data_IF_269632264023
#
_entry.id   IF_269632264023
#
_cell.length_a   1.000
_cell.length_b   1.000
_cell.length_c   1.000
_cell.angle_alpha   90.00
_cell.angle_beta   90.00
_cell.angle_gamma   90.00
#
_symmetry.space_group_name_H-M   'P 1'
#
loop_
_entity.id
_entity.type
_entity.pdbx_description
1 polymer ?
#
# COMPACT_ATOMS: atom_id res chain seq x y z
N UNK A 1 -46.56 -45.80 -6.92
CA UNK A 1 -45.55 -45.83 -8.03
C UNK A 1 -44.85 -44.89 -8.22
N UNK A 2 -43.60 -45.77 -8.47
CA UNK A 2 -41.81 -45.05 -8.25
C UNK A 2 -41.97 -44.10 -9.28
N UNK A 3 -41.73 -43.06 -8.70
CA UNK A 3 -40.91 -41.71 -9.12
C UNK A 3 -39.71 -41.97 -10.03
N UNK A 4 -40.05 -41.16 -11.71
CA UNK A 4 -38.86 -40.65 -12.51
C UNK A 4 -37.88 -40.64 -11.68
N UNK A 5 -36.78 -41.17 -11.17
CA UNK A 5 -35.45 -40.48 -10.80
C UNK A 5 -34.87 -39.77 -12.28
N UNK A 6 -34.58 -38.23 -12.25
CA UNK A 6 -33.67 -37.77 -13.03
C UNK A 6 -32.54 -37.50 -12.38
N UNK A 7 -31.66 -38.52 -12.85
CA UNK A 7 -29.76 -37.36 -12.22
C UNK A 7 -29.89 -36.14 -13.31
N UNK A 8 -28.77 -35.11 -12.33
CA UNK A 8 -29.03 -33.97 -12.81
C UNK A 8 -27.20 -34.05 -12.31
N UNK A 9 -26.37 -33.53 -13.54
CA UNK A 9 -24.93 -33.78 -13.79
C UNK A 9 -24.19 -32.39 -13.73
N UNK A 10 -23.03 -32.20 -13.41
CA UNK A 10 -22.50 -30.86 -13.99
C UNK A 10 -21.79 -31.15 -15.07
N UNK A 11 -22.19 -30.03 -15.86
CA UNK A 11 -21.72 -29.75 -17.61
C UNK A 11 -20.35 -29.86 -17.61
N UNK A 12 -20.09 -28.04 -17.03
CA UNK A 12 -19.02 -27.76 -17.33
C UNK A 12 -17.94 -28.16 -16.05
N UNK A 13 -16.71 -28.53 -15.92
CA UNK A 13 -16.21 -28.48 -15.01
C UNK A 13 -15.39 -27.27 -14.36
N UNK A 14 -15.06 -26.13 -15.18
CA UNK A 14 -14.93 -24.87 -14.99
C UNK A 14 -15.51 -23.91 -16.12
N UNK A 15 -15.37 -22.45 -16.14
CA UNK A 15 -15.95 -21.28 -16.42
C UNK A 15 -14.63 -21.48 -17.76
N UNK A 16 -13.20 -21.33 -17.60
CA UNK A 16 -12.04 -22.03 -18.38
C UNK A 16 -12.59 -22.95 -19.37
N UNK A 17 -12.79 -22.70 -20.84
CA UNK A 17 -13.22 -23.55 -21.83
C UNK A 17 -12.17 -24.63 -22.18
N UNK A 18 -12.11 -25.32 -21.95
CA UNK A 18 -11.60 -26.87 -21.66
C UNK A 18 -11.58 -28.09 -23.30
N UNK A 19 -12.91 -27.14 -24.22
CA UNK A 19 -13.32 -27.39 -25.10
C UNK A 19 -13.48 -26.83 -26.52
N UNK A 20 -13.02 -26.81 -27.57
CA UNK A 20 -12.76 -25.44 -28.80
C UNK A 20 -13.90 -25.37 -29.03
N UNK A 21 -14.47 -24.44 -30.10
CA UNK A 21 -15.34 -23.59 -30.52
C UNK A 21 -16.59 -24.72 -31.49
N UNK A 22 -16.36 -26.25 -31.64
CA UNK A 22 -16.87 -27.08 -31.84
C UNK A 22 -16.65 -28.09 -30.91
N UNK A 23 -16.81 -27.65 -30.03
CA UNK A 23 -17.05 -29.15 -28.71
C UNK A 23 -16.25 -30.03 -29.16
N UNK A 24 -14.58 -29.80 -29.58
CA UNK A 24 -14.01 -31.02 -29.07
C UNK A 24 -13.08 -30.53 -27.88
N UNK A 25 -12.81 -31.89 -27.07
CA UNK A 25 -12.13 -31.67 -26.26
C UNK A 25 -10.39 -31.40 -26.18
N UNK A 26 -10.35 -30.20 -25.75
CA UNK A 26 -8.93 -29.60 -26.06
C UNK A 26 -7.48 -30.32 -25.29
N UNK A 27 -8.34 -31.12 -24.39
CA UNK A 27 -7.37 -32.08 -23.70
C UNK A 27 -8.16 -33.12 -23.27
N UNK A 28 -7.37 -34.13 -23.44
CA UNK A 28 -7.70 -35.75 -23.60
C UNK A 28 -8.49 -36.54 -22.63
N UNK A 29 -7.62 -35.87 -21.61
CA UNK A 29 -7.89 -36.85 -19.76
C UNK A 29 -7.37 -35.67 -19.01
N UNK A 30 -7.47 -35.57 -18.33
CA UNK A 30 -7.46 -34.98 -16.59
C UNK A 30 -7.65 -33.61 -16.85
N UNK A 31 -8.86 -33.39 -16.95
CA UNK A 31 -9.69 -32.17 -17.22
C UNK A 31 -9.68 -31.41 -15.91
N UNK A 32 -9.52 -32.27 -14.68
CA UNK A 32 -9.75 -31.01 -13.45
C UNK A 32 -8.26 -30.94 -12.95
N UNK A 33 -7.40 -31.87 -13.52
CA UNK A 33 -6.15 -31.61 -13.30
C UNK A 33 -5.57 -29.80 -13.66
N UNK A 34 -6.00 -30.07 -15.27
CA UNK A 34 -5.96 -28.80 -16.03
C UNK A 34 -6.65 -27.55 -15.06
N UNK A 35 -7.80 -27.55 -14.89
CA UNK A 35 -8.37 -26.77 -14.06
C UNK A 35 -8.26 -26.14 -13.05
N UNK A 36 -7.47 -27.04 -12.30
CA UNK A 36 -6.94 -27.28 -10.72
C UNK A 36 -5.35 -25.85 -11.17
N UNK A 37 -4.73 -26.33 -12.01
CA UNK A 37 -3.02 -25.96 -12.24
C UNK A 37 -3.53 -24.44 -13.37
N UNK A 38 -4.49 -24.22 -13.37
CA UNK A 38 -4.79 -22.94 -13.95
C UNK A 38 -5.44 -22.11 -12.83
N UNK A 39 -6.27 -22.48 -11.97
CA UNK A 39 -6.73 -21.91 -11.18
C UNK A 39 -5.82 -21.95 -10.24
N UNK A 40 -4.40 -22.59 -9.61
CA UNK A 40 -3.12 -21.85 -9.03
C UNK A 40 -2.38 -21.12 -9.62
N UNK A 41 -2.43 -21.06 -10.74
CA UNK A 41 -1.13 -20.37 -11.82
C UNK A 41 -2.05 -19.15 -11.64
N UNK A 42 -3.27 -18.48 -11.79
CA UNK A 42 -3.55 -17.14 -11.67
C UNK A 42 -3.70 -17.18 -10.23
N UNK A 43 -3.83 -17.45 -9.09
CA UNK A 43 -3.62 -17.39 -8.06
C UNK A 43 -2.42 -16.68 -7.62
N UNK A 44 -1.58 -17.41 -7.96
CA UNK A 44 0.19 -17.10 -8.24
C UNK A 44 0.39 -15.74 -8.43
N UNK A 45 -0.51 -15.94 -9.63
CA UNK A 45 0.09 -14.26 -10.28
C UNK A 45 -0.99 -13.11 -9.67
N UNK A 46 -2.25 -13.34 -9.52
CA UNK A 46 -2.46 -12.56 -8.60
C UNK A 46 -1.90 -12.14 -7.22
N UNK A 47 -1.18 -13.28 -6.11
CA UNK A 47 -0.25 -12.77 -5.08
C UNK A 47 1.20 -12.11 -5.54
N UNK A 48 1.45 -12.15 -6.86
CA UNK A 48 2.70 -11.47 -6.91
C UNK A 48 2.43 -10.15 -7.42
N UNK A 49 1.05 -10.09 -8.08
CA UNK A 49 0.52 -8.63 -8.19
C UNK A 49 0.29 -7.99 -6.78
N UNK A 50 -0.34 -8.74 -6.27
CA UNK A 50 -0.41 -7.97 -4.78
C UNK A 50 1.09 -7.62 -3.69
N UNK A 51 1.92 -8.53 -3.99
CA UNK A 51 3.09 -8.66 -3.10
C UNK A 51 3.98 -7.04 -3.93
N UNK A 52 3.90 -7.01 -5.43
CA UNK A 52 4.22 -5.44 -6.00
C UNK A 52 3.60 -4.23 -5.86
N UNK A 53 2.36 -4.45 -5.66
CA UNK A 53 1.93 -3.33 -4.73
C UNK A 53 2.07 -2.96 -3.26
N UNK A 54 2.26 -4.15 -2.72
CA UNK A 54 2.33 -3.79 -0.99
C UNK A 54 4.16 -3.62 -1.11
N UNK A 55 4.73 -3.21 -1.91
CA UNK A 55 6.10 -3.13 -1.79
C UNK A 55 5.78 -1.55 -2.01
N UNK A 56 5.20 -1.47 -3.48
CA UNK A 56 5.37 0.50 -3.98
C UNK A 56 4.30 0.91 -2.62
N UNK A 57 3.65 0.40 -1.96
CA UNK A 57 2.93 1.01 -0.99
C UNK A 57 4.04 1.57 0.24
N UNK A 58 4.33 0.41 1.10
CA UNK A 58 5.39 1.03 1.68
C UNK A 58 6.89 1.12 1.20
N UNK A 59 7.51 1.50 -0.15
CA UNK A 59 8.00 2.27 -0.43
C UNK A 59 7.66 3.48 -0.26
N UNK A 60 6.51 4.63 -0.45
CA UNK A 60 6.12 5.79 -0.39
C UNK A 60 6.19 5.49 1.16
N UNK A 61 5.37 5.16 2.01
CA UNK A 61 5.59 5.46 3.33
C UNK A 61 6.95 5.62 3.98
N UNK A 62 7.60 4.21 3.59
CA UNK A 62 9.41 4.87 3.52
C UNK A 62 9.95 6.02 3.49
N UNK A 63 9.44 6.73 2.34
CA UNK A 63 10.30 8.10 1.85
C UNK A 63 9.82 9.06 2.52
N UNK A 64 8.16 9.09 2.85
CA UNK A 64 7.31 9.97 3.51
C UNK A 64 7.77 10.13 4.98
N UNK A 65 8.07 8.75 5.66
CA UNK A 65 8.82 8.92 7.34
C UNK A 65 10.38 9.39 6.94
N UNK A 66 11.22 9.47 5.87
CA UNK A 66 12.39 9.27 6.08
C UNK A 66 13.13 11.25 5.90
N UNK A 67 11.40 11.84 5.31
CA UNK A 67 11.24 13.09 5.49
C UNK A 67 11.09 14.06 6.06
N UNK A 68 9.66 12.86 7.26
CA UNK A 68 9.48 13.43 8.52
C UNK A 68 10.82 13.49 9.66
N UNK A 69 11.54 12.18 9.28
CA UNK A 69 12.42 12.11 10.77
C UNK A 69 13.79 13.13 10.12
N UNK A 70 14.06 13.04 9.01
CA UNK A 70 14.92 14.52 8.45
C UNK A 70 14.53 15.57 9.39
N UNK A 71 12.94 16.39 8.95
CA UNK A 71 12.18 17.79 9.13
C UNK A 71 12.80 17.53 10.62
N UNK A 72 11.96 16.43 11.60
CA UNK A 72 12.37 16.35 13.06
C UNK A 72 13.77 16.64 13.55
N UNK A 73 14.94 15.82 12.80
CA UNK A 73 15.89 15.94 13.57
C UNK A 73 16.45 17.71 13.21
N UNK A 74 16.21 18.02 11.95
CA UNK A 74 16.61 19.61 12.00
C UNK A 74 15.99 20.27 12.96
N UNK A 75 15.05 20.08 13.43
CA UNK A 75 13.71 20.98 14.37
C UNK A 75 14.58 20.40 15.40
N UNK A 76 14.92 19.57 16.37
CA UNK A 76 15.58 19.09 17.05
C UNK A 76 16.97 19.91 17.50
N UNK A 77 17.42 19.64 16.54
CA UNK A 77 19.15 20.73 16.69
C UNK A 77 18.44 22.14 16.69
N UNK A 78 16.99 22.58 15.88
CA UNK A 78 17.29 24.24 16.06
C UNK A 78 16.41 24.66 17.26
N UNK A 79 15.94 23.61 17.97
CA UNK A 79 15.34 23.79 19.16
C UNK A 79 16.72 24.06 20.28
N UNK A 80 17.44 22.63 20.79
CA UNK A 80 18.43 22.84 21.20
C UNK A 80 19.74 24.24 21.56
N UNK A 81 19.55 24.50 20.36
CA UNK A 81 20.46 25.80 20.05
C UNK A 81 19.88 26.64 20.44
N UNK A 82 18.49 27.11 20.09
CA UNK A 82 18.18 28.18 21.46
C UNK A 82 17.74 27.88 22.43
N UNK A 83 17.84 26.55 22.91
CA UNK A 83 17.44 26.56 24.39
C UNK A 83 18.75 26.96 24.97
N UNK A 84 20.07 26.45 24.48
CA UNK A 84 21.34 27.00 24.90
C UNK A 84 21.20 28.12 24.89
N UNK A 85 20.84 29.59 23.68
CA UNK A 85 20.82 30.67 23.45
C UNK A 85 19.72 31.36 25.05
N UNK A 86 19.03 30.92 25.04
CA UNK A 86 17.75 31.54 26.36
C UNK A 86 18.79 31.50 27.53
N UNK A 87 18.93 29.89 27.66
CA UNK A 87 19.46 29.58 29.39
C UNK A 87 21.17 30.59 29.20
N UNK A 88 21.74 30.96 28.40
CA UNK A 88 22.96 31.30 28.36
C UNK A 88 22.60 33.28 28.44
N UNK A 89 21.76 33.72 28.11
CA UNK A 89 20.82 34.76 27.73
C UNK A 89 20.37 36.08 28.90
N UNK A 90 21.44 36.93 29.50
CA UNK A 90 21.48 37.85 30.13
C UNK A 90 20.26 38.73 30.32
N UNK A 91 19.35 39.14 30.81
CA UNK A 91 17.92 39.91 30.99
C UNK A 91 18.69 41.10 31.49
N UNK A 92 19.57 41.37 31.97
CA UNK A 92 20.29 42.88 32.19
C UNK A 92 21.05 43.36 31.50
N UNK A 93 21.61 42.66 30.15
CA UNK A 93 22.48 43.11 29.40
C UNK A 93 21.65 43.74 28.07
N UNK A 94 20.00 43.17 27.83
CA UNK A 94 19.56 43.85 27.39
C UNK A 94 18.76 44.93 27.36
N UNK A 95 19.34 45.65 26.31
CA UNK A 95 18.91 47.09 26.31
C UNK A 95 17.58 47.45 25.42
N UNK A 96 16.42 47.57 26.09
CA UNK A 96 15.32 47.67 25.35
C UNK A 96 15.25 48.76 24.50
N UNK A 97 15.17 49.02 23.18
CA UNK A 97 14.98 49.86 22.04
C UNK A 97 13.45 50.21 22.32
N UNK A 98 12.92 51.54 22.75
CA UNK A 98 11.94 52.17 22.91
C UNK A 98 11.50 52.68 21.41
N UNK A 99 10.78 52.10 20.50
CA UNK A 99 10.19 52.65 19.55
C UNK A 99 9.58 54.15 19.34
N UNK A 100 9.80 54.84 18.79
CA UNK A 100 9.19 56.07 19.07
C UNK A 100 7.87 56.00 18.21
N UNK A 101 6.87 55.71 18.58
CA UNK A 101 5.77 55.74 18.20
C UNK A 101 5.26 57.23 17.49
N UNK A 102 5.80 57.63 16.71
CA UNK A 102 5.64 58.88 15.75
C UNK A 102 4.14 59.41 16.21
N UNK A 103 3.31 59.55 16.82
CA UNK A 103 1.41 59.69 17.01
C UNK A 103 1.83 60.91 17.58
N UNK A 104 1.99 62.13 16.63
CA UNK A 104 1.90 63.53 17.19
C UNK A 104 1.28 64.06 15.39
N UNK A 105 -0.35 64.20 15.36
CA UNK A 105 -0.73 65.34 14.95
C UNK A 105 -0.07 66.01 13.70
#
# INVERSE_FOLDING_TARGET
>A
MPFVQRAVGPVHLSRVKLHDEHGVPIIRDRELDAVTNCALSNALRQMASVAALADEVFRELRDQLADVATRSAGLKRRVQALGHLVDNADPKAVTVRKSKNNSCI
#
